data_IF_836693027964
#
_entry.id   IF_836693027964
#
_cell.length_a   1.000
_cell.length_b   1.000
_cell.length_c   1.000
_cell.angle_alpha   90.00
_cell.angle_beta   90.00
_cell.angle_gamma   90.00
#
_symmetry.space_group_name_H-M   'P 1'
#
loop_
_entity.id
_entity.type
_entity.pdbx_description
1 polymer ?
#
# COMPACT_ATOMS: atom_id res chain seq x y z
N UNK A 1 33.77 8.54 -34.98
CA UNK A 1 33.22 7.72 -34.51
C UNK A 1 33.41 7.79 -32.70
N UNK A 2 34.90 8.15 -32.33
CA UNK A 2 35.04 8.38 -31.04
C UNK A 2 34.20 8.98 -30.19
N UNK A 3 33.53 10.09 -30.35
CA UNK A 3 32.96 10.93 -30.04
C UNK A 3 31.37 10.55 -29.79
N UNK A 4 30.48 9.29 -30.80
CA UNK A 4 29.73 8.98 -30.65
C UNK A 4 29.41 7.90 -29.59
N UNK A 5 30.76 6.83 -29.51
CA UNK A 5 30.90 6.02 -28.26
C UNK A 5 31.10 6.54 -27.58
N UNK A 6 31.22 7.77 -26.59
CA UNK A 6 31.75 7.99 -25.69
C UNK A 6 30.16 8.82 -25.00
N UNK A 7 29.78 9.68 -26.06
CA UNK A 7 28.56 10.42 -25.89
C UNK A 7 27.69 8.93 -25.28
N UNK A 8 27.42 7.91 -26.24
CA UNK A 8 26.59 6.57 -25.85
C UNK A 8 26.77 5.90 -24.48
N UNK A 9 27.97 5.83 -24.42
CA UNK A 9 28.83 5.34 -22.91
C UNK A 9 28.25 6.37 -22.17
N UNK A 10 28.30 7.58 -22.09
CA UNK A 10 27.45 8.59 -21.08
C UNK A 10 26.11 8.57 -20.75
N UNK A 11 25.03 8.65 -22.02
CA UNK A 11 23.75 8.36 -22.12
C UNK A 11 23.57 6.94 -21.24
N UNK A 12 24.32 5.92 -21.14
CA UNK A 12 23.67 4.47 -21.34
C UNK A 12 24.78 4.33 -19.07
N UNK A 13 25.26 5.21 -18.66
CA UNK A 13 25.69 5.57 -17.55
C UNK A 13 24.79 6.26 -16.66
N UNK A 14 24.04 7.33 -17.36
CA UNK A 14 22.93 8.11 -16.82
C UNK A 14 21.57 7.45 -16.59
N UNK A 15 21.58 6.56 -17.66
CA UNK A 15 20.18 6.23 -17.41
C UNK A 15 20.02 4.53 -16.72
N UNK A 16 21.55 4.12 -16.07
CA UNK A 16 21.67 3.23 -15.37
C UNK A 16 21.64 3.51 -13.52
N UNK A 17 22.26 5.07 -13.52
CA UNK A 17 22.10 5.34 -12.26
C UNK A 17 21.11 6.16 -11.96
N UNK A 18 19.93 6.87 -13.12
CA UNK A 18 18.23 6.64 -12.75
C UNK A 18 17.44 5.39 -12.41
N UNK A 19 17.92 4.43 -12.53
CA UNK A 19 17.34 3.36 -12.45
C UNK A 19 17.47 2.77 -11.20
N UNK A 20 18.11 3.45 -10.12
CA UNK A 20 18.44 2.79 -8.66
C UNK A 20 17.64 4.04 -7.94
N UNK A 21 17.47 4.99 -8.70
CA UNK A 21 16.01 6.02 -7.35
C UNK A 21 15.25 5.73 -6.77
N UNK A 22 14.36 4.35 -7.33
CA UNK A 22 13.17 3.84 -6.85
C UNK A 22 13.54 3.64 -5.03
N UNK A 23 13.27 3.92 -4.12
CA UNK A 23 13.27 3.24 -2.93
C UNK A 23 12.51 1.77 -2.63
N UNK A 24 12.62 1.17 -1.92
CA UNK A 24 11.51 -0.35 -1.38
C UNK A 24 11.66 0.18 -0.11
N UNK A 25 10.28 0.47 -0.02
CA UNK A 25 9.39 1.23 1.77
C UNK A 25 8.44 -0.05 2.13
N UNK A 26 8.42 -0.68 3.50
CA UNK A 26 7.67 -1.50 3.45
C UNK A 26 6.76 -1.13 4.96
N UNK A 27 5.50 -1.88 5.25
CA UNK A 27 5.19 -1.63 6.51
C UNK A 27 4.29 -2.70 6.48
N UNK A 28 3.97 -3.07 7.75
CA UNK A 28 3.16 -3.81 8.45
C UNK A 28 2.27 -3.29 9.67
N UNK A 29 0.93 -3.81 9.76
CA UNK A 29 -0.02 -3.24 10.34
C UNK A 29 -0.60 -4.30 11.04
N UNK A 30 -1.08 -4.53 11.98
CA UNK A 30 -1.68 -5.68 13.21
C UNK A 30 -2.63 -5.08 13.84
N UNK A 31 -3.92 -5.35 13.80
CA UNK A 31 -5.54 -5.03 14.45
C UNK A 31 -6.03 -6.67 14.91
N UNK A 32 -7.31 -5.80 15.85
CA UNK A 32 -8.66 -6.22 16.02
C UNK A 32 -9.81 -5.49 15.57
N UNK A 33 -10.74 -6.17 14.76
CA UNK A 33 -11.84 -5.05 14.95
C UNK A 33 -12.67 -5.55 15.41
N UNK A 34 -13.84 -4.93 15.95
CA UNK A 34 -14.98 -4.94 17.08
C UNK A 34 -16.17 -4.34 15.90
N UNK A 35 -17.36 -5.13 16.26
CA UNK A 35 -18.36 -4.63 15.94
C UNK A 35 -19.60 -4.35 17.38
N UNK A 36 -19.12 -3.53 18.13
CA UNK A 36 -19.86 -2.94 19.24
C UNK A 36 -18.81 -3.89 20.30
N UNK A 37 -19.38 -4.66 21.12
CA UNK A 37 -18.56 -5.37 21.94
C UNK A 37 -17.80 -7.04 20.91
N UNK A 38 -18.58 -7.18 20.33
CA UNK A 38 -18.22 -8.73 18.95
C UNK A 38 -16.96 -8.36 18.78
N UNK A 39 -16.38 -9.81 18.51
CA UNK A 39 -15.34 -9.96 17.26
C UNK A 39 -16.21 -9.25 16.22
N UNK A 40 -15.43 -8.43 15.07
CA UNK A 40 -15.93 -8.56 13.32
C UNK A 40 -15.10 -9.84 12.55
N UNK A 41 -15.54 -10.59 12.36
CA UNK A 41 -14.71 -11.68 11.57
C UNK A 41 -15.30 -11.33 10.09
N UNK A 42 -14.62 -11.80 9.39
CA UNK A 42 -14.87 -12.40 7.34
C UNK A 42 -15.03 -10.71 7.66
N UNK A 43 -14.47 -9.48 7.76
CA UNK A 43 -14.46 -7.82 7.14
C UNK A 43 -13.09 -7.94 6.47
N UNK A 44 -13.09 -7.42 4.88
CA UNK A 44 -12.28 -7.37 4.53
C UNK A 44 -11.30 -6.24 5.17
N UNK A 45 -10.20 -6.22 4.98
CA UNK A 45 -9.28 -4.78 5.64
C UNK A 45 -8.05 -5.36 4.25
N UNK A 46 -7.08 -3.70 3.66
CA UNK A 46 -6.48 -4.12 2.52
C UNK A 46 -5.42 -2.36 2.60
N UNK A 47 -4.35 -2.64 3.06
CA UNK A 47 -2.87 -1.84 2.97
C UNK A 47 -2.97 -1.42 1.66
N UNK A 48 -3.15 -0.26 1.73
CA UNK A 48 -3.17 0.27 0.33
C UNK A 48 -1.96 1.32 0.40
N UNK A 49 -0.90 1.52 -0.90
CA UNK A 49 -0.16 2.73 -0.87
C UNK A 49 -1.22 4.12 -1.46
N UNK A 50 -1.16 5.28 -0.78
CA UNK A 50 -2.55 6.04 -1.45
C UNK A 50 -1.42 7.44 -2.12
N UNK A 51 -1.49 7.08 -3.70
CA UNK A 51 -0.92 7.94 -4.51
C UNK A 51 -1.82 9.31 -4.64
N UNK A 52 -1.07 10.46 -4.89
CA UNK A 52 -1.85 11.87 -5.23
C UNK A 52 -1.82 12.06 -6.81
N UNK A 53 -3.13 12.33 -7.18
CA UNK A 53 -2.85 13.21 -8.50
C UNK A 53 -3.43 11.55 -9.78
N UNK A 54 -2.96 11.66 -10.46
CA UNK A 54 -4.09 11.02 -11.79
C UNK A 54 -2.86 9.67 -11.72
N UNK A 55 -2.01 8.57 -10.08
CA UNK A 55 -1.57 7.74 -10.06
C UNK A 55 -2.96 6.84 -9.07
N UNK A 56 -3.14 6.35 -9.52
CA UNK A 56 -4.26 5.18 -8.89
C UNK A 56 -3.22 4.58 -7.88
N UNK A 57 -3.87 4.31 -6.64
CA UNK A 57 -3.60 3.39 -5.33
C UNK A 57 -3.29 2.25 -5.81
N UNK A 58 -1.79 1.81 -5.15
CA UNK A 58 -1.02 0.85 -5.30
C UNK A 58 -1.75 -0.56 -3.77
N UNK A 59 -2.54 -1.40 -4.34
CA UNK A 59 -2.73 -2.48 -3.49
C UNK A 59 -1.57 -3.59 -2.57
N UNK A 60 -0.64 -2.96 -1.75
CA UNK A 60 0.20 -3.75 -0.64
C UNK A 60 -0.03 -5.15 -0.69
N UNK A 61 -1.28 -5.32 0.19
CA UNK A 61 -1.74 -7.16 0.67
C UNK A 61 -3.41 -6.36 1.19
N UNK A 62 -3.94 -7.21 1.82
CA UNK A 62 -5.28 -7.86 1.81
C UNK A 62 -5.65 -9.30 2.38
N UNK A 63 -6.13 -8.86 3.55
CA UNK A 63 -7.03 -10.24 4.41
C UNK A 63 -8.37 -9.74 4.78
N UNK A 64 -9.11 -11.05 5.59
CA UNK A 64 -10.21 -10.99 5.38
C UNK A 64 -9.76 -11.61 7.35
N UNK A 65 -10.47 -10.69 8.03
CA UNK A 65 -10.56 -10.56 9.65
C UNK A 65 -10.78 -12.20 10.51
N UNK A 66 -10.05 -12.52 11.28
CA UNK A 66 -10.01 -13.84 11.47
C UNK A 66 -11.60 -13.80 12.77
N UNK A 67 -12.17 -15.21 12.86
CA UNK A 67 -12.91 -15.21 14.19
C UNK A 67 -12.64 -14.47 15.49
N UNK A 68 -11.63 -13.70 15.83
CA UNK A 68 -11.42 -13.27 16.73
C UNK A 68 -11.26 -11.69 16.40
N UNK A 69 -11.77 -11.91 14.99
CA UNK A 69 -11.68 -10.32 14.14
C UNK A 69 -10.31 -9.66 14.36
N UNK A 70 -9.56 -10.51 14.47
CA UNK A 70 -7.89 -9.89 14.36
C UNK A 70 -6.99 -9.93 12.44
N UNK A 71 -6.40 -9.12 12.47
CA UNK A 71 -6.06 -8.93 10.72
C UNK A 71 -4.37 -9.08 10.96
N UNK A 72 -4.04 -9.48 9.87
CA UNK A 72 -2.25 -9.40 9.99
C UNK A 72 -1.85 -8.96 8.54
N UNK A 73 -1.11 -7.70 8.05
CA UNK A 73 -1.02 -7.02 6.68
C UNK A 73 0.86 -6.62 6.73
N UNK A 74 1.11 -7.08 5.82
CA UNK A 74 2.18 -6.63 5.13
C UNK A 74 2.18 -6.36 3.74
N UNK A 75 3.20 -5.48 3.34
CA UNK A 75 3.29 -4.90 1.96
C UNK A 75 4.34 -4.06 1.96
N UNK A 76 4.59 -3.54 0.62
CA UNK A 76 6.02 -2.87 0.25
C UNK A 76 5.42 -2.25 -0.67
N UNK A 77 6.11 -1.01 -1.52
CA UNK A 77 6.22 -0.20 -2.44
C UNK A 77 7.45 0.35 -2.80
N UNK A 78 8.08 0.65 -4.03
CA UNK A 78 9.01 0.93 -4.62
C UNK A 78 8.75 2.33 -5.30
N UNK A 79 8.81 3.58 -4.79
CA UNK A 79 8.64 5.03 -4.94
C UNK A 79 9.93 5.63 -4.72
N UNK A 80 10.10 7.02 -5.96
CA UNK A 80 10.66 8.07 -5.40
C UNK A 80 10.68 8.94 -4.70
N UNK A 81 9.36 8.43 -3.84
CA UNK A 81 9.07 9.22 -2.86
C UNK A 81 8.62 8.51 -1.58
N UNK A 82 8.25 9.14 0.17
CA UNK A 82 8.00 7.99 0.77
C UNK A 82 6.45 7.77 0.43
N UNK A 83 6.15 6.72 1.04
CA UNK A 83 4.74 5.93 0.53
C UNK A 83 4.16 6.81 1.63
N UNK A 84 2.31 6.68 1.11
CA UNK A 84 1.90 6.96 2.35
C UNK A 84 0.46 5.89 2.21
N UNK A 85 1.10 4.77 3.56
CA UNK A 85 0.03 3.82 3.61
C UNK A 85 -1.14 3.74 4.32
N UNK A 86 -1.99 3.85 3.79
CA UNK A 86 -3.55 3.70 3.96
C UNK A 86 -4.31 2.13 4.35
N UNK A 87 -4.93 2.21 5.46
CA UNK A 87 -5.97 0.88 6.06
C UNK A 87 -7.24 1.17 5.47
N UNK A 88 -7.78 0.22 4.44
CA UNK A 88 -9.23 0.71 4.58
C UNK A 88 -9.95 -0.76 4.89
N UNK A 89 -10.49 -0.69 5.54
CA UNK A 89 -12.12 -1.73 6.29
C UNK A 89 -13.18 -1.40 5.63
N UNK A 90 -13.31 -2.44 5.21
CA UNK A 90 -15.01 -2.77 4.41
C UNK A 90 -15.42 -3.40 5.24
N UNK A 91 -16.90 -2.72 5.81
CA UNK A 91 -17.55 -3.12 6.69
C UNK A 91 -19.35 -2.81 6.67
N UNK A 92 -20.20 -3.42 7.25
CA UNK A 92 -21.27 -3.20 7.13
C UNK A 92 -21.81 -3.05 8.65
N UNK A 93 -20.96 -3.41 9.74
CA UNK A 93 -21.20 -3.37 11.14
C UNK A 93 -22.27 -2.14 11.38
N UNK A 94 -23.60 -2.43 11.71
CA UNK A 94 -24.60 -1.33 12.15
C UNK A 94 -24.66 -0.47 10.77
N UNK A 95 -25.35 -1.36 9.68
CA UNK A 95 -25.58 -0.33 8.50
C UNK A 95 -26.21 -1.34 8.15
N UNK A 96 -27.43 -2.44 8.56
CA UNK A 96 -28.12 -2.68 7.77
C UNK A 96 -27.73 -3.48 6.20
N UNK A 97 -26.62 -4.09 6.19
CA UNK A 97 -25.81 -4.86 5.07
C UNK A 97 -25.42 -3.78 4.26
N UNK A 98 -25.44 -2.89 4.17
CA UNK A 98 -24.34 -1.92 3.71
C UNK A 98 -23.42 -1.60 3.71
N UNK A 99 -22.07 -1.85 2.75
CA UNK A 99 -20.82 -2.16 2.93
C UNK A 99 -20.29 -0.24 3.03
N UNK A 100 -19.55 -0.19 4.09
CA UNK A 100 -18.91 1.16 4.53
C UNK A 100 -17.51 1.15 4.03
N UNK A 101 -16.65 2.44 3.93
CA UNK A 101 -15.18 1.79 4.03
C UNK A 101 -14.97 3.21 5.20
N UNK A 102 -13.66 2.52 6.09
CA UNK A 102 -12.96 3.37 6.76
C UNK A 102 -11.97 3.23 6.17
N UNK A 103 -11.10 4.26 6.22
CA UNK A 103 -9.96 4.77 5.22
C UNK A 103 -8.86 5.28 6.70
N UNK A 104 -8.00 4.67 6.92
CA UNK A 104 -7.18 4.89 8.48
C UNK A 104 -5.71 4.77 7.41
N UNK A 105 -4.81 6.75 7.54
CA UNK A 105 -3.81 6.78 7.03
C UNK A 105 -2.59 6.64 8.49
N UNK A 106 -1.79 5.66 8.03
CA UNK A 106 -0.63 5.43 8.83
C UNK A 106 0.60 6.45 8.63
N UNK A 107 0.63 7.44 9.73
CA UNK A 107 1.73 8.66 9.99
C UNK A 107 2.69 8.35 11.16
#
# INVERSE_FOLDING_TARGET
MWLVFSLTAYIVITMVHTANAFLEQSVRVRGRLLCGSQPASSILVKLVDKDNGPNPDDLMDSCYTDSGGKFDLQGNSYELSTIDPEVRIYHDCNDYGRVCVIHFLLK
#
